data_IF_625605910816
#
_entry.id   IF_625605910816
#
_cell.length_a   1.000
_cell.length_b   1.000
_cell.length_c   1.000
_cell.angle_alpha   90.00
_cell.angle_beta   90.00
_cell.angle_gamma   90.00
#
_symmetry.space_group_name_H-M   'P 1'
#
loop_
_entity.id
_entity.type
_entity.pdbx_description
1 polymer ?
#
# COMPACT_ATOMS: atom_id res chain seq x y z
N UNK A 1 -0.70 -11.14 13.53
CA UNK A 1 -0.72 -10.28 12.27
C UNK A 1 -2.16 -9.17 11.93
N UNK A 2 -2.82 -8.14 12.58
CA UNK A 2 -3.88 -7.70 12.40
C UNK A 2 -3.69 -7.49 10.80
N UNK A 3 -4.80 -7.70 10.01
CA UNK A 3 -4.62 -7.58 8.65
C UNK A 3 -4.97 -5.85 8.50
N UNK A 4 -3.83 -5.38 7.49
CA UNK A 4 -3.56 -3.94 7.45
C UNK A 4 -4.90 -3.35 6.05
N UNK A 5 -5.82 -2.75 6.78
CA UNK A 5 -7.29 -2.51 6.04
C UNK A 5 -6.49 -0.92 5.55
N UNK A 6 -7.89 -0.52 4.56
CA UNK A 6 -8.12 0.95 4.17
C UNK A 6 -7.99 1.76 5.37
N UNK A 7 -7.81 2.61 5.27
CA UNK A 7 -7.44 4.04 6.96
C UNK A 7 -6.19 3.22 7.77
N UNK A 8 -5.44 2.34 7.37
CA UNK A 8 -4.54 1.96 8.27
C UNK A 8 -2.84 2.83 8.26
N UNK A 9 -2.36 3.30 8.95
CA UNK A 9 -1.05 4.17 8.89
C UNK A 9 -0.02 3.91 9.63
N UNK A 10 1.55 4.26 8.83
CA UNK A 10 2.49 3.75 9.52
C UNK A 10 3.39 2.85 8.63
N UNK A 11 4.73 2.54 9.67
CA UNK A 11 5.43 1.36 9.43
C UNK A 11 5.07 -0.11 8.24
N UNK A 12 3.93 -0.43 9.11
CA UNK A 12 3.55 -1.75 8.13
C UNK A 12 2.79 -1.88 6.73
N UNK A 13 2.26 -0.35 6.44
CA UNK A 13 1.89 -0.32 5.50
C UNK A 13 2.99 0.69 4.47
N UNK A 14 4.15 1.16 4.85
CA UNK A 14 5.61 1.44 4.58
C UNK A 14 5.43 0.03 3.66
N UNK A 15 6.07 -0.68 4.25
CA UNK A 15 6.77 -2.18 3.46
C UNK A 15 6.24 -2.99 2.81
N UNK A 16 4.13 -2.97 3.03
CA UNK A 16 3.96 -3.12 2.09
C UNK A 16 3.47 -1.74 0.51
N UNK A 17 3.55 -0.97 1.03
CA UNK A 17 3.98 -0.16 -0.34
C UNK A 17 5.21 -0.04 -0.92
N UNK A 18 6.21 -0.22 -0.20
CA UNK A 18 7.38 -0.92 -0.65
C UNK A 18 7.55 -2.02 -1.80
N UNK A 19 7.15 -2.95 -1.40
CA UNK A 19 6.94 -4.17 -1.83
C UNK A 19 6.14 -3.99 -3.10
N UNK A 20 4.75 -3.16 -3.20
CA UNK A 20 4.00 -3.77 -4.06
C UNK A 20 5.01 -2.98 -5.30
N UNK A 21 5.63 -1.47 -4.89
CA UNK A 21 6.05 -0.69 -5.90
C UNK A 21 7.54 -1.59 -6.54
N UNK A 22 8.06 -2.12 -5.73
CA UNK A 22 9.18 -3.30 -6.44
C UNK A 22 8.83 -4.11 -7.16
N UNK A 23 7.36 -4.90 -7.24
CA UNK A 23 6.72 -5.72 -7.76
C UNK A 23 5.93 -5.07 -9.02
N UNK A 24 6.04 -3.79 -9.02
CA UNK A 24 6.14 -2.63 -10.76
C UNK A 24 4.29 -2.11 -10.11
N UNK A 25 3.85 -1.94 -9.00
CA UNK A 25 2.50 -0.80 -8.69
C UNK A 25 3.06 0.18 -8.38
N UNK A 26 2.11 1.10 -8.85
CA UNK A 26 2.17 2.31 -9.15
C UNK A 26 1.32 2.90 -7.59
N UNK A 27 1.95 3.56 -6.67
CA UNK A 27 1.17 4.05 -5.49
C UNK A 27 1.15 5.40 -5.35
N UNK A 28 0.39 6.77 -5.57
CA UNK A 28 0.54 8.20 -5.14
C UNK A 28 1.88 8.55 -4.39
N UNK A 29 2.69 9.23 -4.04
CA UNK A 29 3.83 9.57 -3.63
C UNK A 29 3.14 10.34 -2.07
N UNK A 30 1.79 10.96 -2.17
CA UNK A 30 1.38 11.67 -1.31
C UNK A 30 0.81 11.13 -0.28
N UNK A 31 0.18 9.31 -0.38
CA UNK A 31 0.05 8.50 0.55
C UNK A 31 1.47 7.62 0.74
N UNK A 32 2.65 7.48 0.14
CA UNK A 32 3.56 7.01 0.54
C UNK A 32 4.77 7.61 1.30
N UNK A 33 4.70 8.75 1.31
CA UNK A 33 5.11 9.70 2.52
C UNK A 33 4.26 9.99 3.39
N UNK A 34 2.98 9.93 3.39
CA UNK A 34 2.20 9.51 5.00
C UNK A 34 2.02 8.18 5.00
N UNK A 35 2.76 7.15 4.51
CA UNK A 35 2.59 6.16 4.96
C UNK A 35 1.37 5.47 4.97
N UNK A 36 0.28 6.13 4.35
CA UNK A 36 -1.17 6.02 4.60
C UNK A 36 -1.56 4.82 3.60
N UNK A 37 -2.54 4.44 4.20
CA UNK A 37 -3.01 3.09 3.38
C UNK A 37 -4.43 4.05 2.61
N UNK A 38 -4.47 4.46 2.11
CA UNK A 38 -5.61 5.08 1.01
C UNK A 38 -6.00 4.20 -0.42
N UNK A 39 -6.38 5.22 -1.19
CA UNK A 39 -7.13 4.79 -2.42
C UNK A 39 -6.00 3.89 -3.43
N UNK A 40 -5.09 4.66 -3.58
CA UNK A 40 -3.68 4.03 -4.53
C UNK A 40 -3.37 2.70 -3.68
N UNK A 41 -2.61 2.42 -2.77
CA UNK A 41 -2.35 1.57 -1.73
C UNK A 41 -3.79 0.06 -1.62
N UNK A 42 -5.10 0.94 -1.86
CA UNK A 42 -6.07 -0.64 -1.52
C UNK A 42 -5.87 -1.19 -3.20
N UNK A 43 -6.10 -0.16 -3.99
CA UNK A 43 -5.55 -0.43 -5.61
C UNK A 43 -4.56 -1.45 -5.84
N UNK A 44 -3.34 -1.12 -5.88
CA UNK A 44 -2.56 -1.83 -5.40
C UNK A 44 -1.94 -3.34 -5.05
N UNK A 45 -3.18 -3.53 -3.68
CA UNK A 45 -2.85 -4.23 -3.18
C UNK A 45 -3.88 -5.30 -3.81
N UNK A 46 -4.98 -4.99 -4.22
CA UNK A 46 -5.94 -5.17 -5.13
C UNK A 46 -5.78 -5.84 -6.43
N UNK A 47 -5.13 -5.39 -7.08
CA UNK A 47 -4.45 -6.08 -8.34
C UNK A 47 -3.38 -7.11 -7.92
N UNK A 48 -2.77 -6.70 -6.56
CA UNK A 48 -1.61 -7.26 -6.16
C UNK A 48 -2.06 -9.04 -5.63
N UNK A 49 -3.46 -9.10 -5.31
CA UNK A 49 -4.39 -10.29 -5.47
C UNK A 49 -4.60 -10.99 -6.11
N UNK A 50 -4.95 -10.54 -7.42
CA UNK A 50 -5.96 -11.44 -8.27
C UNK A 50 -4.55 -11.83 -9.79
N UNK A 51 -3.57 -10.90 -9.48
CA UNK A 51 -1.94 -11.56 -10.10
C UNK A 51 -1.91 -12.95 -9.64
#
# INVERSE_FOLDING_TARGET
MDPITPGSTGAAVEDIQERLVKLGYTIEDDERQSHTFGKSTARAVARFRLD
#
